data_IF_566778120381
#
_entry.id   IF_566778120381
#
_cell.length_a   1.000
_cell.length_b   1.000
_cell.length_c   1.000
_cell.angle_alpha   90.00
_cell.angle_beta   90.00
_cell.angle_gamma   90.00
#
_symmetry.space_group_name_H-M   'P 1'
#
loop_
_entity.id
_entity.type
_entity.pdbx_description
1 polymer ?
#
# COMPACT_ATOMS: atom_id res chain seq x y z
N UNK A 1 -22.81 -5.14 -61.13
CA UNK A 1 -23.97 -5.40 -61.26
C UNK A 1 -24.10 -6.76 -61.01
N UNK A 2 -24.77 -7.30 -60.04
CA UNK A 2 -25.35 -8.85 -58.78
C UNK A 2 -25.08 -8.25 -57.80
N UNK A 3 -25.66 -8.43 -57.25
CA UNK A 3 -26.38 -8.56 -55.58
C UNK A 3 -25.76 -9.72 -54.72
N UNK A 4 -24.80 -9.73 -53.70
CA UNK A 4 -24.63 -10.62 -53.11
C UNK A 4 -24.92 -10.36 -51.78
N UNK A 5 -26.67 -10.04 -51.20
CA UNK A 5 -26.60 -9.46 -50.22
C UNK A 5 -27.32 -11.28 -49.81
N UNK A 6 -26.73 -11.97 -48.85
CA UNK A 6 -27.64 -13.52 -48.44
C UNK A 6 -26.97 -13.51 -47.12
N UNK A 7 -27.31 -13.36 -46.13
CA UNK A 7 -27.32 -14.48 -44.83
C UNK A 7 -26.00 -14.62 -44.42
N UNK A 8 -26.18 -13.58 -42.72
CA UNK A 8 -25.35 -14.38 -41.94
C UNK A 8 -27.15 -14.00 -40.93
N UNK A 9 -27.54 -15.52 -40.76
CA UNK A 9 -28.74 -15.36 -39.31
C UNK A 9 -27.44 -15.47 -38.74
N UNK A 10 -27.76 -15.00 -37.42
CA UNK A 10 -27.66 -15.03 -35.71
C UNK A 10 -28.39 -16.07 -35.53
N UNK A 11 -27.90 -17.05 -34.59
CA UNK A 11 -28.57 -18.42 -33.57
C UNK A 11 -29.38 -17.46 -32.73
N UNK A 12 -30.41 -17.85 -32.45
CA UNK A 12 -31.41 -18.00 -32.02
C UNK A 12 -30.91 -17.48 -30.07
N UNK A 13 -31.32 -16.09 -30.07
CA UNK A 13 -31.22 -16.06 -28.21
C UNK A 13 -30.89 -17.35 -27.55
N UNK A 14 -30.56 -17.85 -27.09
CA UNK A 14 -30.79 -19.13 -25.44
C UNK A 14 -31.31 -18.22 -24.81
N UNK A 15 -32.20 -18.41 -24.47
CA UNK A 15 -33.40 -18.22 -23.11
C UNK A 15 -32.35 -18.34 -22.26
N UNK A 16 -32.61 -17.54 -21.25
CA UNK A 16 -31.36 -17.57 -19.98
C UNK A 16 -32.24 -18.86 -19.11
N UNK A 17 -31.94 -19.60 -19.34
CA UNK A 17 -31.98 -21.09 -18.18
C UNK A 17 -32.41 -20.33 -16.85
N UNK A 18 -33.44 -20.15 -16.08
CA UNK A 18 -33.57 -19.48 -15.53
C UNK A 18 -32.05 -20.56 -13.85
N UNK A 19 -31.28 -19.20 -13.91
CA UNK A 19 -30.21 -19.84 -13.08
C UNK A 19 -30.47 -19.91 -11.18
N UNK A 20 -30.61 -21.42 -11.21
CA UNK A 20 -30.52 -21.29 -9.63
C UNK A 20 -30.27 -20.03 -9.04
N UNK A 21 -30.83 -19.69 -8.48
CA UNK A 21 -30.13 -18.67 -7.56
C UNK A 21 -29.91 -19.14 -6.24
N UNK A 22 -28.61 -20.40 -6.02
CA UNK A 22 -28.03 -19.83 -4.93
C UNK A 22 -27.68 -19.16 -4.17
N UNK A 23 -28.79 -19.09 -3.13
CA UNK A 23 -28.56 -17.46 -1.90
C UNK A 23 -27.59 -17.78 -1.34
N UNK A 24 -25.90 -17.36 -2.28
CA UNK A 24 -25.05 -17.11 -1.57
C UNK A 24 -25.28 -16.48 0.08
N UNK A 25 -24.63 -17.27 1.00
CA UNK A 25 -24.88 -16.97 2.32
C UNK A 25 -24.22 -15.25 2.47
N UNK A 26 -25.10 -14.61 3.13
CA UNK A 26 -24.23 -13.03 3.51
C UNK A 26 -23.34 -13.05 4.53
N UNK A 27 -22.01 -13.31 4.66
CA UNK A 27 -21.18 -12.98 5.30
C UNK A 27 -20.84 -11.67 5.77
N UNK A 28 -20.82 -11.65 7.09
CA UNK A 28 -20.17 -10.25 8.19
C UNK A 28 -18.57 -10.53 8.42
N UNK A 29 -17.78 -9.77 7.49
CA UNK A 29 -16.36 -9.91 7.50
C UNK A 29 -15.98 -8.65 7.75
N UNK A 30 -14.41 -8.75 8.96
CA UNK A 30 -13.48 -7.89 9.51
C UNK A 30 -12.96 -7.92 8.52
N UNK A 31 -11.97 -6.60 8.09
CA UNK A 31 -10.92 -6.29 7.62
C UNK A 31 -9.70 -5.29 8.64
N UNK A 32 -8.79 -6.15 8.76
CA UNK A 32 -7.67 -5.78 9.53
C UNK A 32 -6.59 -4.87 8.37
N UNK A 33 -6.31 -3.55 8.63
CA UNK A 33 -6.04 -2.90 7.85
C UNK A 33 -6.58 -2.50 6.33
N UNK A 34 -6.29 -0.57 6.22
CA UNK A 34 -6.65 -0.25 5.42
C UNK A 34 -5.68 0.70 4.50
N UNK A 35 -4.83 -0.41 4.02
CA UNK A 35 -3.63 -0.55 2.97
C UNK A 35 -4.52 -0.60 1.31
N UNK A 36 -3.56 -0.80 0.21
CA UNK A 36 -4.22 -1.35 -0.54
C UNK A 36 -4.87 -2.92 -0.94
N UNK A 37 -4.26 -4.05 -0.19
CA UNK A 37 -4.52 -4.99 0.47
C UNK A 37 -6.23 -5.15 0.99
N UNK A 38 -6.26 -4.16 1.44
CA UNK A 38 -7.15 -4.13 3.10
C UNK A 38 -8.45 -3.49 2.01
N UNK A 39 -8.42 -2.40 1.41
CA UNK A 39 -9.11 -1.62 0.56
C UNK A 39 -9.43 -2.47 -1.16
N UNK A 40 -9.01 -3.39 -1.31
CA UNK A 40 -9.34 -4.50 -2.65
C UNK A 40 -10.20 -5.72 -2.26
N UNK A 41 -9.66 -5.95 -0.93
CA UNK A 41 -10.32 -7.06 -0.63
C UNK A 41 -11.89 -6.57 -0.11
N UNK A 42 -11.72 -5.68 1.06
CA UNK A 42 -13.31 -4.80 1.17
C UNK A 42 -14.36 -4.81 -0.46
N UNK A 43 -13.11 -3.64 -1.56
CA UNK A 43 -14.47 -3.58 -2.23
C UNK A 43 -14.94 -4.65 -3.51
N UNK A 44 -13.83 -5.77 -3.19
CA UNK A 44 -13.99 -7.08 -3.81
C UNK A 44 -15.75 -7.73 -2.90
N UNK A 45 -15.35 -7.81 -1.81
CA UNK A 45 -16.52 -8.92 -1.03
C UNK A 45 -17.58 -7.59 -0.44
N UNK A 46 -18.13 -6.46 -1.01
CA UNK A 46 -18.82 -5.30 -0.45
C UNK A 46 -19.46 -5.62 -2.00
N UNK A 47 -19.15 -6.06 -3.48
CA UNK A 47 -19.17 -6.12 -4.96
C UNK A 47 -20.11 -7.09 -4.83
N UNK A 48 -19.59 -8.25 -4.03
CA UNK A 48 -20.37 -9.83 -3.81
C UNK A 48 -21.36 -9.74 -2.96
N UNK A 49 -21.55 -8.77 -2.49
CA UNK A 49 -22.93 -8.81 -1.38
C UNK A 49 -22.74 -9.02 0.06
N UNK A 50 -21.37 -8.95 0.56
CA UNK A 50 -20.91 -9.40 1.94
C UNK A 50 -21.32 -8.06 2.95
N UNK A 51 -21.41 -7.87 4.08
CA UNK A 51 -21.56 -7.17 5.11
C UNK A 51 -19.92 -6.97 5.10
N UNK A 52 -18.97 -5.71 5.50
CA UNK A 52 -17.56 -5.53 5.78
C UNK A 52 -17.75 -4.56 6.63
N UNK A 53 -16.58 -4.62 7.31
CA UNK A 53 -16.22 -3.35 8.23
C UNK A 53 -14.93 -3.53 7.95
N UNK A 54 -13.62 -2.50 8.09
CA UNK A 54 -12.41 -2.43 7.52
C UNK A 54 -11.83 -1.62 9.18
N UNK A 55 -11.14 -2.15 9.95
CA UNK A 55 -10.30 -1.53 10.81
C UNK A 55 -8.74 -0.42 10.51
N UNK A 56 -8.84 0.26 11.07
CA UNK A 56 -7.12 1.22 10.48
C UNK A 56 -6.73 1.77 11.71
N UNK A 57 -5.65 1.71 12.30
CA UNK A 57 -4.92 1.96 13.12
C UNK A 57 -4.58 3.75 12.76
N UNK A 58 -5.10 3.93 11.75
CA UNK A 58 -4.17 5.32 11.30
C UNK A 58 -5.38 6.00 11.36
N UNK A 59 -5.24 7.43 11.13
CA UNK A 59 -6.10 8.58 10.82
C UNK A 59 -6.74 8.64 9.28
N UNK A 60 -6.09 7.74 8.73
CA UNK A 60 -6.76 7.79 7.08
C UNK A 60 -6.28 6.22 6.71
N UNK A 61 -6.84 6.00 5.63
CA UNK A 61 -6.38 4.59 4.42
C UNK A 61 -5.23 5.10 3.75
N UNK A 62 -4.67 4.60 3.49
CA UNK A 62 -3.40 4.04 2.14
C UNK A 62 -2.35 3.54 2.80
N UNK A 63 -2.17 2.76 4.25
CA UNK A 63 -1.07 2.14 4.79
C UNK A 63 0.11 2.72 4.52
N UNK A 64 0.98 1.84 3.65
CA UNK A 64 2.52 2.33 2.96
C UNK A 64 2.51 3.42 1.64
N UNK A 65 1.46 3.67 1.12
CA UNK A 65 0.86 4.78 0.13
C UNK A 65 0.57 5.92 0.98
N UNK A 66 1.06 5.86 1.92
CA UNK A 66 0.64 6.89 2.87
C UNK A 66 1.46 8.87 2.05
N UNK A 67 0.66 9.81 2.30
CA UNK A 67 1.57 11.20 1.98
C UNK A 67 1.30 11.97 2.94
N UNK A 68 2.20 12.53 3.38
CA UNK A 68 2.32 13.67 4.65
C UNK A 68 1.99 15.25 3.74
N UNK A 69 1.29 15.94 4.21
CA UNK A 69 0.82 17.14 4.00
C UNK A 69 1.18 18.80 4.94
N UNK A 70 2.13 19.31 4.25
CA UNK A 70 2.64 20.73 4.86
C UNK A 70 2.35 21.70 4.23
N UNK A 71 2.84 22.67 4.31
CA UNK A 71 2.52 24.21 3.82
C UNK A 71 3.23 24.15 2.49
N UNK A 72 4.37 23.25 2.40
CA UNK A 72 5.38 23.49 1.77
C UNK A 72 4.72 22.58 0.43
N UNK A 73 3.43 22.25 0.19
CA UNK A 73 3.12 20.67 -0.70
C UNK A 73 2.75 19.42 0.03
N UNK A 74 2.72 18.70 -0.67
CA UNK A 74 2.67 17.20 -0.44
C UNK A 74 3.73 16.61 -0.31
N UNK A 75 4.44 15.39 0.59
CA UNK A 75 5.71 14.42 0.47
C UNK A 75 4.66 12.62 0.78
N UNK A 76 5.44 12.00 -0.66
CA UNK A 76 5.03 10.88 -0.01
C UNK A 76 6.37 10.04 0.35
N UNK A 77 5.75 9.88 1.14
CA UNK A 77 6.96 9.26 3.05
C UNK A 77 7.14 7.60 2.94
N UNK A 78 6.19 7.34 1.96
CA UNK A 78 6.40 6.13 1.60
C UNK A 78 6.37 5.29 0.30
N UNK A 79 5.14 4.89 -0.32
CA UNK A 79 5.92 4.32 -1.66
C UNK A 79 5.90 5.68 -2.91
N UNK A 80 6.75 5.79 -3.43
CA UNK A 80 7.24 6.82 -4.86
C UNK A 80 6.57 7.05 -5.79
N UNK A 81 6.73 5.36 -6.32
CA UNK A 81 5.31 5.47 -7.41
C UNK A 81 4.91 4.16 -7.49
N UNK A 82 4.62 3.55 -8.99
CA UNK A 82 4.00 2.30 -8.29
C UNK A 82 4.14 1.89 -10.60
N UNK A 83 3.95 0.48 -10.45
CA UNK A 83 4.26 0.09 -11.97
C UNK A 83 2.79 -0.96 -12.21
N UNK A 84 2.61 -1.49 -13.11
CA UNK A 84 1.31 -1.82 -13.75
C UNK A 84 1.32 -3.03 -14.40
N UNK A 85 1.43 -4.49 -14.25
CA UNK A 85 1.81 -5.58 -15.04
C UNK A 85 1.11 -6.44 -15.09
N UNK A 86 0.33 -7.03 -13.94
CA UNK A 86 -0.67 -7.53 -13.75
C UNK A 86 -2.12 -6.67 -14.33
N UNK A 87 -2.41 -7.84 -15.19
CA UNK A 87 -4.13 -6.76 -16.05
C UNK A 87 -5.34 -6.97 -15.69
N UNK A 88 -5.14 -7.37 -13.89
CA UNK A 88 -6.60 -7.08 -13.21
C UNK A 88 -6.21 -5.89 -12.75
N UNK A 89 -5.19 -5.31 -12.35
CA UNK A 89 -4.91 -4.25 -11.55
C UNK A 89 -5.15 -3.13 -12.45
N UNK A 90 -4.44 -3.13 -13.74
CA UNK A 90 -4.60 -2.29 -15.16
C UNK A 90 -6.08 -2.09 -15.31
N UNK A 91 -6.60 -3.53 -15.40
CA UNK A 91 -7.97 -3.37 -15.50
C UNK A 91 -8.94 -2.37 -14.31
N UNK A 92 -8.57 -2.38 -12.92
CA UNK A 92 -9.25 -1.91 -11.57
C UNK A 92 -8.51 -0.38 -11.61
N UNK A 93 -7.57 0.03 -12.58
CA UNK A 93 -7.35 1.35 -12.53
C UNK A 93 -8.22 2.43 -13.43
N UNK A 94 -8.70 1.14 -14.95
CA UNK A 94 -9.31 1.57 -15.86
C UNK A 94 -10.91 2.11 -15.60
N UNK A 95 -11.52 0.91 -14.49
CA UNK A 95 -13.36 0.83 -14.74
C UNK A 95 -13.20 1.53 -13.25
N UNK A 96 -12.36 1.52 -12.37
CA UNK A 96 -13.29 2.23 -10.88
C UNK A 96 -13.31 3.68 -11.23
N UNK A 97 -14.85 4.49 -11.53
CA UNK A 97 -15.09 5.44 -12.16
C UNK A 97 -13.76 6.26 -11.01
N UNK A 98 -13.73 7.64 -11.89
CA UNK A 98 -12.51 9.06 -11.43
C UNK A 98 -11.30 8.14 -10.84
N UNK A 99 -10.85 7.22 -10.84
CA UNK A 99 -9.06 6.64 -10.63
C UNK A 99 -8.04 7.29 -11.91
N UNK A 100 -8.73 7.29 -13.07
CA UNK A 100 -7.52 7.76 -14.45
C UNK A 100 -7.20 9.25 -14.09
N UNK A 101 -8.75 10.07 -13.41
CA UNK A 101 -8.19 11.51 -12.89
C UNK A 101 -7.27 11.61 -11.77
N UNK A 102 -6.84 10.85 -11.08
CA UNK A 102 -6.03 10.68 -10.41
C UNK A 102 -4.63 10.07 -10.02
N UNK A 103 -4.52 8.88 -10.74
CA UNK A 103 -3.43 7.94 -10.96
C UNK A 103 -2.82 8.68 -12.63
N UNK A 104 -1.30 8.98 -12.63
CA UNK A 104 -1.45 9.34 -13.72
C UNK A 104 0.43 9.21 -14.07
N UNK A 105 0.56 8.90 -15.07
CA UNK A 105 2.19 8.81 -15.85
C UNK A 105 3.02 9.82 -15.04
N UNK A 106 4.32 8.94 -14.10
CA UNK A 106 5.02 9.97 -14.08
C UNK A 106 6.42 10.31 -15.02
N UNK A 107 7.11 11.08 -15.35
CA UNK A 107 8.02 11.13 -16.56
C UNK A 107 9.65 10.89 -15.26
N UNK A 108 9.20 9.66 -14.69
CA UNK A 108 10.67 9.47 -14.08
C UNK A 108 11.34 8.29 -15.45
N UNK A 109 11.05 8.51 -16.38
CA UNK A 109 11.82 7.99 -17.63
C UNK A 109 13.51 8.43 -17.74
N UNK A 110 14.31 9.05 -16.89
CA UNK A 110 15.51 8.67 -16.30
C UNK A 110 15.73 8.53 -14.52
N UNK A 111 15.46 7.91 -14.49
CA UNK A 111 15.60 6.62 -12.66
C UNK A 111 17.28 6.68 -13.12
N UNK A 112 18.23 7.41 -12.28
CA UNK A 112 19.61 7.51 -12.43
C UNK A 112 19.92 6.69 -11.19
N UNK A 113 21.18 6.24 -11.52
CA UNK A 113 21.81 4.92 -10.78
C UNK A 113 23.31 5.98 -10.08
N UNK A 114 23.18 6.56 -8.99
CA UNK A 114 24.38 7.41 -8.68
C UNK A 114 25.61 6.57 -7.78
N UNK A 115 26.80 6.79 -7.80
CA UNK A 115 27.75 6.32 -7.05
C UNK A 115 27.62 6.73 -5.84
N UNK A 116 28.44 6.36 -4.54
CA UNK A 116 28.20 6.78 -3.43
C UNK A 116 28.87 8.41 -3.24
N UNK A 117 29.37 9.27 -4.36
CA UNK A 117 29.89 10.37 -4.34
C UNK A 117 28.89 11.12 -5.26
N UNK A 118 27.69 10.66 -5.39
CA UNK A 118 26.72 11.12 -6.16
C UNK A 118 26.44 11.42 -7.90
N UNK A 119 28.11 10.64 -8.08
CA UNK A 119 27.92 11.02 -9.73
C UNK A 119 27.23 9.59 -10.14
N UNK A 120 26.51 10.36 -11.80
CA UNK A 120 25.71 9.01 -12.90
C UNK A 120 26.29 7.88 -13.35
N UNK A 121 26.29 7.11 -12.13
CA UNK A 121 27.16 6.02 -12.31
C UNK A 121 26.69 5.32 -14.12
N UNK A 122 25.27 5.08 -13.95
CA UNK A 122 24.74 4.20 -15.21
C UNK A 122 23.33 4.90 -15.70
N UNK A 123 23.01 5.47 -16.68
CA UNK A 123 21.48 5.47 -16.77
C UNK A 123 21.02 3.95 -16.81
N UNK A 124 20.15 4.53 -15.57
CA UNK A 124 19.09 3.10 -15.71
C UNK A 124 18.65 2.50 -16.71
N UNK A 125 18.84 1.10 -16.60
CA UNK A 125 18.26 0.55 -18.06
C UNK A 125 16.87 0.74 -18.62
N UNK A 126 16.52 1.11 -19.78
CA UNK A 126 15.00 1.54 -20.04
C UNK A 126 14.33 0.56 -19.17
N UNK A 127 13.60 0.76 -18.05
CA UNK A 127 12.63 -0.03 -17.59
C UNK A 127 11.45 0.54 -18.64
N UNK A 128 10.95 -0.73 -19.13
CA UNK A 128 9.25 -0.55 -19.98
C UNK A 128 8.46 -0.08 -19.48
N UNK A 129 8.17 -0.48 -17.67
CA UNK A 129 7.08 -0.17 -17.74
C UNK A 129 6.94 1.44 -17.03
N UNK A 130 5.60 2.14 -17.62
CA UNK A 130 5.62 3.40 -17.15
C UNK A 130 5.31 3.40 -15.30
N UNK A 131 6.28 4.22 -15.08
CA UNK A 131 5.77 4.88 -14.01
C UNK A 131 4.32 5.56 -13.67
N UNK A 132 3.66 5.16 -12.07
CA UNK A 132 2.40 5.89 -12.16
C UNK A 132 2.93 6.18 -10.63
N UNK A 133 2.06 7.82 -10.65
CA UNK A 133 1.46 7.98 -9.17
C UNK A 133 0.38 8.31 -9.02
N UNK A 134 -0.03 8.45 -7.65
CA UNK A 134 -1.35 9.03 -7.62
C UNK A 134 -1.63 10.99 -7.22
N UNK A 135 -2.62 11.81 -7.99
CA UNK A 135 -2.31 13.59 -6.88
C UNK A 135 -3.43 13.58 -6.61
N UNK A 136 -3.81 14.18 -5.53
CA UNK A 136 -2.72 14.99 -5.06
C UNK A 136 -1.26 14.21 -4.09
N UNK A 137 -1.30 13.07 -3.67
CA UNK A 137 -0.85 12.06 -3.15
C UNK A 137 -0.74 10.78 -3.53
N UNK A 138 0.13 10.04 -3.32
CA UNK A 138 -0.18 8.35 -3.40
C UNK A 138 -1.47 7.95 -2.71
N UNK A 139 -1.65 8.44 -1.83
CA UNK A 139 -2.74 8.03 -0.59
C UNK A 139 -4.01 8.21 -1.27
N UNK A 140 -3.86 9.43 -2.42
CA UNK A 140 -5.23 9.28 -2.82
C UNK A 140 -5.99 8.47 -3.80
N UNK A 141 -5.32 7.52 -4.12
CA UNK A 141 -6.06 6.15 -5.02
C UNK A 141 -6.57 5.35 -3.87
N UNK A 142 -5.82 5.15 -2.99
CA UNK A 142 -6.35 4.09 -1.92
C UNK A 142 -7.59 4.45 -0.59
N UNK A 143 -7.85 5.77 -0.85
CA UNK A 143 -8.85 6.96 -0.57
C UNK A 143 -9.73 6.95 -1.11
N UNK A 144 -9.37 7.22 -2.25
CA UNK A 144 -10.53 7.31 -3.23
C UNK A 144 -11.16 5.59 -3.61
N UNK A 145 -10.98 4.65 -3.30
CA UNK A 145 -11.16 3.21 -3.30
C UNK A 145 -11.76 2.55 -2.49
N UNK A 146 -11.48 3.42 -1.29
CA UNK A 146 -12.18 3.86 0.44
C UNK A 146 -13.29 4.46 0.69
N UNK A 147 -13.85 5.10 -0.42
CA UNK A 147 -14.52 6.04 -0.09
C UNK A 147 -16.34 5.60 -0.06
N UNK A 148 -16.48 4.24 -0.94
CA UNK A 148 -17.68 3.87 -0.66
C UNK A 148 -18.15 3.35 0.47
N UNK A 149 -17.07 2.60 1.52
CA UNK A 149 -17.09 1.71 2.35
C UNK A 149 -17.94 2.93 3.41
N UNK A 150 -17.28 3.89 3.72
CA UNK A 150 -18.15 5.06 4.73
C UNK A 150 -18.00 4.76 5.73
N UNK A 151 -19.35 4.91 6.65
CA UNK A 151 -18.99 4.56 8.17
C UNK A 151 -18.67 3.01 8.41
N UNK A 152 -18.40 1.95 7.37
CA UNK A 152 -18.28 0.87 7.90
C UNK A 152 -16.02 1.15 7.57
N UNK A 153 -15.85 1.95 7.29
CA UNK A 153 -14.04 2.16 7.64
C UNK A 153 -14.19 2.72 8.44
N UNK A 154 -13.82 1.68 9.82
CA UNK A 154 -12.79 3.06 11.37
C UNK A 154 -11.42 3.21 11.36
N UNK A 155 -11.67 4.53 11.04
CA UNK A 155 -10.25 5.01 11.02
C UNK A 155 -9.69 5.11 12.61
N UNK A 156 -8.27 5.50 13.40
CA UNK A 156 -8.22 5.52 14.80
C UNK A 156 -8.35 4.21 15.62
N UNK A 157 -8.93 3.04 14.90
CA UNK A 157 -9.24 1.68 15.75
C UNK A 157 -8.37 0.88 15.53
N UNK A 158 -7.07 0.55 16.34
CA UNK A 158 -6.13 -0.15 16.25
C UNK A 158 -6.50 -2.00 16.91
N UNK A 159 -6.90 -2.19 16.04
CA UNK A 159 -7.19 -3.93 16.88
C UNK A 159 -5.95 -4.63 17.64
N UNK A 160 -6.24 -5.49 18.97
CA UNK A 160 -5.22 -5.69 19.63
C UNK A 160 -5.22 -7.00 19.39
N UNK A 161 -6.54 -7.44 19.88
CA UNK A 161 -6.61 -9.11 20.07
C UNK A 161 -8.08 -9.26 19.38
N UNK A 162 -8.60 -10.50 19.29
CA UNK A 162 -9.05 -10.88 18.48
C UNK A 162 -9.71 -12.64 19.44
N UNK A 163 -10.99 -12.62 19.53
CA UNK A 163 -11.42 -14.08 20.39
C UNK A 163 -12.57 -14.34 19.70
N UNK A 164 -13.20 -16.20 19.79
CA UNK A 164 -14.59 -16.31 19.63
C UNK A 164 -15.62 -16.64 19.95
N UNK A 165 -16.37 -16.28 19.95
CA UNK A 165 -17.46 -16.21 21.40
C UNK A 165 -18.22 -17.74 20.97
N UNK A 166 -19.17 -18.11 21.57
CA UNK A 166 -19.73 -19.90 21.75
C UNK A 166 -20.58 -20.24 20.94
N UNK A 167 -20.93 -19.28 19.66
CA UNK A 167 -21.68 -19.01 18.14
C UNK A 167 -20.47 -19.38 17.16
N UNK A 168 -19.13 -19.41 17.73
CA UNK A 168 -18.02 -19.61 16.41
C UNK A 168 -17.85 -18.14 15.67
N UNK A 169 -18.55 -16.64 16.44
CA UNK A 169 -18.62 -16.01 15.66
C UNK A 169 -17.06 -14.95 16.27
N UNK A 170 -16.51 -14.43 15.48
CA UNK A 170 -15.47 -13.69 15.70
C UNK A 170 -15.52 -12.03 16.91
N UNK A 171 -15.15 -11.50 17.65
CA UNK A 171 -15.17 -10.44 18.20
C UNK A 171 -13.33 -9.79 18.67
N UNK A 172 -14.06 -8.70 17.84
CA UNK A 172 -12.66 -7.59 17.82
C UNK A 172 -12.46 -6.70 18.89
N UNK A 173 -10.95 -6.77 19.95
CA UNK A 173 -11.11 -5.87 20.59
C UNK A 173 -10.04 -4.76 20.07
N UNK A 174 -10.71 -3.19 19.98
CA UNK A 174 -10.04 -2.27 19.53
C UNK A 174 -9.45 -1.15 20.50
N UNK A 175 -8.57 -0.16 20.44
CA UNK A 175 -8.11 0.62 21.02
C UNK A 175 -8.40 1.94 20.47
N UNK A 176 -8.94 3.05 20.64
CA UNK A 176 -8.36 4.44 19.65
C UNK A 176 -7.16 4.84 19.75
N UNK A 177 -6.32 4.72 18.83
CA UNK A 177 -4.75 5.36 18.28
C UNK A 177 -4.92 6.83 18.73
N UNK A 178 -6.10 7.32 18.93
CA UNK A 178 -5.69 8.77 18.98
C UNK A 178 -6.07 9.67 20.41
N UNK A 179 -6.68 8.99 21.07
CA UNK A 179 -7.00 9.19 22.40
C UNK A 179 -6.47 8.74 23.43
N UNK A 180 -5.80 7.74 23.30
CA UNK A 180 -4.52 6.64 23.98
C UNK A 180 -5.54 6.11 25.49
N UNK A 181 -7.00 5.75 24.69
CA UNK A 181 -8.02 5.01 25.78
C UNK A 181 -7.52 3.53 26.30
N UNK A 182 -7.11 3.38 27.54
CA UNK A 182 -7.15 2.04 27.74
C UNK A 182 -8.24 1.34 27.72
N UNK A 183 -9.41 1.72 27.81
CA UNK A 183 -10.68 1.15 27.81
C UNK A 183 -10.44 0.89 26.12
N UNK A 184 -10.66 -0.87 25.97
CA UNK A 184 -10.78 -1.25 24.33
C UNK A 184 -12.48 -1.11 23.94
N UNK A 185 -12.23 -0.72 22.47
CA UNK A 185 -13.94 -0.84 21.90
C UNK A 185 -14.24 -2.29 21.49
N UNK A 186 -15.23 -2.70 21.60
CA UNK A 186 -15.66 -4.06 21.09
C UNK A 186 -16.56 -4.53 20.13
N UNK A 187 -16.13 -5.11 19.26
CA UNK A 187 -16.93 -5.04 17.65
C UNK A 187 -17.07 -6.72 17.87
N UNK A 188 -18.39 -6.98 17.44
CA UNK A 188 -18.52 -8.64 17.58
C UNK A 188 -19.36 -9.11 16.30
N UNK A 189 -19.69 -10.27 16.02
CA UNK A 189 -20.38 -10.91 14.99
C UNK A 189 -19.97 -10.88 13.84
N UNK A 190 -18.73 -11.52 13.64
CA UNK A 190 -18.10 -11.21 12.44
C UNK A 190 -17.85 -12.87 11.85
N UNK A 191 -18.11 -13.65 10.52
CA UNK A 191 -17.69 -14.55 10.36
C UNK A 191 -16.37 -14.77 9.55
N UNK A 192 -15.99 -13.80 9.42
CA UNK A 192 -14.42 -14.12 8.94
C UNK A 192 -13.74 -13.13 9.57
N UNK A 193 -12.41 -13.04 9.76
CA UNK A 193 -11.34 -11.89 9.77
C UNK A 193 -10.02 -12.10 8.81
N UNK A 194 -10.16 -11.02 8.25
CA UNK A 194 -9.08 -10.73 7.40
C UNK A 194 -8.15 -9.90 7.82
N UNK A 195 -6.58 -10.21 7.91
CA UNK A 195 -5.31 -9.52 8.05
C UNK A 195 -5.31 -8.96 7.07
N UNK A 196 -4.68 -7.81 6.62
CA UNK A 196 -4.39 -6.69 5.60
C UNK A 196 -3.03 -5.75 5.91
N UNK A 197 -2.56 -6.22 7.07
CA UNK A 197 -1.28 -5.72 8.14
C UNK A 197 0.32 -6.71 7.31
N UNK A 198 1.32 -6.09 7.82
CA UNK A 198 2.41 -6.45 7.67
C UNK A 198 2.53 -7.88 8.61
N UNK A 199 3.50 -8.24 7.69
CA UNK A 199 3.50 -10.11 8.34
C UNK A 199 3.95 -10.14 9.99
N UNK A 200 4.90 -8.72 10.23
CA UNK A 200 4.84 -8.97 11.70
C UNK A 200 3.86 -8.62 12.22
N UNK A 201 2.95 -7.76 12.09
CA UNK A 201 2.17 -7.25 12.39
C UNK A 201 0.65 -8.01 13.06
N UNK A 202 0.72 -8.99 11.89
CA UNK A 202 -0.48 -9.98 11.22
C UNK A 202 -0.18 -11.10 12.33
N UNK A 203 1.18 -11.74 12.55
CA UNK A 203 2.21 -12.52 13.71
C UNK A 203 1.44 -12.06 15.13
N UNK A 204 1.95 -10.68 15.43
CA UNK A 204 1.83 -10.49 16.61
C UNK A 204 0.48 -10.60 17.43
N UNK A 205 -0.87 -9.92 16.40
CA UNK A 205 -2.28 -9.94 16.42
C UNK A 205 -2.88 -11.26 16.86
N UNK A 206 -2.29 -12.19 15.81
CA UNK A 206 -2.28 -13.52 16.00
C UNK A 206 -1.96 -14.18 17.09
N UNK A 207 -0.89 -13.81 17.73
CA UNK A 207 -0.42 -13.72 19.38
C UNK A 207 -1.12 -13.74 20.45
N UNK A 208 -0.99 -12.66 19.98
CA UNK A 208 -2.10 -11.84 21.46
C UNK A 208 -3.41 -12.24 21.40
N UNK A 209 -3.74 -13.19 19.98
CA UNK A 209 -5.23 -13.81 20.15
C UNK A 209 -5.67 -15.13 20.76
N UNK A 210 -4.10 -15.38 21.08
CA UNK A 210 -4.03 -16.98 22.12
C UNK A 210 -4.16 -17.99 20.56
N UNK A 211 -3.59 -17.73 19.93
CA UNK A 211 -4.02 -18.56 18.67
C UNK A 211 -3.54 -20.43 18.89
N UNK A 212 -4.80 -20.65 18.14
CA UNK A 212 -4.98 -22.31 18.47
C UNK A 212 -3.69 -23.29 17.58
N UNK A 213 -4.47 -24.73 17.90
CA UNK A 213 -3.25 -25.42 17.04
C UNK A 213 -3.49 -25.39 15.29
N UNK A 214 -5.20 -25.28 15.55
CA UNK A 214 -5.49 -25.02 13.70
C UNK A 214 -5.07 -24.08 13.02
N UNK A 215 -4.10 -23.11 13.63
CA UNK A 215 -3.66 -21.98 13.19
C UNK A 215 -2.30 -21.51 12.98
N UNK A 216 -1.64 -22.47 13.70
CA UNK A 216 -0.22 -22.97 14.41
C UNK A 216 -0.03 -22.24 12.91
N UNK A 217 0.01 -22.54 11.38
CA UNK A 217 0.54 -22.82 10.43
C UNK A 217 0.74 -21.31 9.42
N UNK A 218 -0.74 -20.16 10.43
CA UNK A 218 -0.11 -18.94 9.77
C UNK A 218 1.39 -18.44 10.06
N UNK A 219 1.38 -18.85 11.66
CA UNK A 219 2.72 -18.29 12.06
C UNK A 219 3.95 -18.81 11.91
N UNK A 220 4.00 -20.20 11.28
CA UNK A 220 4.87 -20.86 10.77
C UNK A 220 5.31 -20.12 9.89
N UNK A 221 3.71 -19.77 8.77
CA UNK A 221 4.41 -19.43 6.95
C UNK A 221 4.82 -17.96 7.42
N UNK A 222 4.39 -17.23 8.27
CA UNK A 222 5.06 -15.83 8.79
C UNK A 222 5.83 -15.23 8.99
N UNK A 223 6.64 -16.56 9.61
CA UNK A 223 8.10 -16.53 10.24
C UNK A 223 9.22 -16.79 9.00
N UNK A 224 8.73 -17.29 7.88
CA UNK A 224 9.07 -17.27 6.80
C UNK A 224 10.21 -15.93 5.85
N UNK A 225 8.91 -14.61 6.44
CA UNK A 225 8.71 -13.53 5.84
C UNK A 225 9.87 -12.47 6.36
N UNK A 226 10.66 -11.84 5.43
CA UNK A 226 11.60 -10.86 5.99
C UNK A 226 11.35 -9.63 5.51
N UNK A 227 10.60 -8.67 6.58
CA UNK A 227 10.81 -7.12 6.46
C UNK A 227 11.42 -6.41 6.77
N UNK A 228 12.27 -5.39 5.76
CA UNK A 228 12.92 -4.56 6.56
C UNK A 228 12.55 -3.29 6.99
N UNK A 229 13.02 -2.33 7.41
CA UNK A 229 12.66 -1.12 8.08
C UNK A 229 13.20 -0.28 6.74
N UNK A 230 12.63 1.30 7.17
CA UNK A 230 12.86 2.19 6.52
C UNK A 230 13.22 3.78 7.21
N UNK A 231 13.76 4.61 6.75
CA UNK A 231 14.04 5.89 7.17
C UNK A 231 13.66 6.79 6.11
N UNK A 232 13.05 7.50 6.35
CA UNK A 232 12.71 8.68 5.31
C UNK A 232 12.55 9.78 5.52
N UNK A 233 13.37 10.71 4.94
CA UNK A 233 13.36 12.00 5.22
C UNK A 233 12.77 12.95 4.10
N UNK A 234 12.19 14.43 4.51
CA UNK A 234 11.22 14.88 3.92
C UNK A 234 12.26 16.38 3.68
N UNK A 235 12.42 17.23 2.92
CA UNK A 235 13.06 18.15 2.35
C UNK A 235 12.20 19.24 1.33
N UNK A 236 12.11 20.53 2.33
CA UNK A 236 11.56 21.51 1.30
C UNK A 236 12.73 22.49 1.07
N UNK A 237 12.78 23.13 0.11
CA UNK A 237 13.69 24.12 -0.57
C UNK A 237 12.10 25.26 -1.55
N UNK A 238 11.86 26.22 -0.54
CA UNK A 238 10.87 26.99 -1.23
C UNK A 238 11.24 28.32 -1.96
N UNK A 239 13.08 28.45 -1.60
CA UNK A 239 13.74 29.95 -2.61
C UNK A 239 14.39 29.25 -3.66
N UNK A 240 14.12 27.51 -4.07
CA UNK A 240 15.12 27.20 -4.43
C UNK A 240 14.54 27.08 -6.54
N UNK A 241 13.48 28.00 -6.71
CA UNK A 241 13.06 28.82 -7.82
C UNK A 241 13.28 29.86 -8.06
N UNK A 242 14.08 30.54 -7.50
CA UNK A 242 14.55 31.61 -7.85
C UNK A 242 15.10 31.77 -9.52
N UNK A 243 15.28 32.34 -10.36
CA UNK A 243 15.71 32.28 -11.70
C UNK A 243 17.26 32.91 -11.28
N UNK A 244 17.58 33.57 -10.15
CA UNK A 244 19.10 33.96 -10.19
C UNK A 244 19.70 32.52 -9.94
N UNK A 245 19.31 32.00 -9.34
CA UNK A 245 19.73 30.45 -9.16
C UNK A 245 19.75 29.27 -10.00
N UNK A 246 20.01 29.28 -11.26
CA UNK A 246 19.47 28.58 -12.39
C UNK A 246 19.87 26.93 -11.79
N UNK A 247 20.97 26.86 -10.69
CA UNK A 247 21.32 25.41 -10.60
C UNK A 247 21.51 24.66 -9.55
N UNK A 248 20.07 24.42 -9.16
CA UNK A 248 20.72 24.35 -7.74
C UNK A 248 19.85 22.34 -7.67
N UNK A 249 21.01 21.75 -7.38
CA UNK A 249 21.12 20.71 -7.61
C UNK A 249 20.86 20.26 -9.53
N UNK A 250 20.56 18.36 -9.19
CA UNK A 250 20.07 17.69 -10.84
C UNK A 250 19.35 17.81 -10.99
N UNK A 251 19.35 17.36 -12.12
CA UNK A 251 18.36 17.42 -13.55
C UNK A 251 17.21 16.40 -13.23
N UNK A 252 17.75 15.30 -12.22
CA UNK A 252 16.73 14.30 -13.00
C UNK A 252 15.56 14.46 -11.79
N UNK A 253 14.55 13.07 -12.11
CA UNK A 253 13.13 13.36 -11.04
C UNK A 253 13.54 12.14 -9.82
N UNK A 254 14.31 11.30 -10.17
CA UNK A 254 14.38 9.97 -9.31
C UNK A 254 15.77 9.84 -9.70
N UNK A 255 16.45 9.00 -8.51
CA UNK A 255 17.45 8.33 -8.73
C UNK A 255 17.50 6.91 -7.65
N UNK A 256 18.12 6.00 -7.71
CA UNK A 256 18.75 4.94 -6.96
C UNK A 256 20.20 5.44 -6.52
N UNK A 257 20.95 5.23 -5.28
CA UNK A 257 22.02 5.43 -5.04
C UNK A 257 22.60 3.92 -4.22
N UNK A 258 24.17 3.71 -4.88
CA UNK A 258 24.91 2.72 -3.52
C UNK A 258 25.63 3.27 -2.56
N UNK A 259 25.05 4.67 -2.45
CA UNK A 259 25.56 4.97 -0.82
C UNK A 259 25.11 4.22 -0.11
N UNK A 260 26.24 4.17 1.05
CA UNK A 260 25.48 2.90 2.47
C UNK A 260 24.31 3.49 3.26
N UNK A 261 24.29 5.31 3.21
CA UNK A 261 22.44 5.55 3.66
C UNK A 261 21.56 6.02 3.10
N UNK A 262 21.44 6.08 1.91
CA UNK A 262 20.70 5.95 0.77
C UNK A 262 20.57 5.77 -0.37
N UNK A 263 19.40 4.78 -0.08
CA UNK A 263 19.12 4.05 -1.77
C UNK A 263 18.59 4.56 -2.51
N UNK A 264 17.40 5.63 -2.37
CA UNK A 264 16.79 6.22 -3.02
C UNK A 264 16.15 7.52 -3.21
N UNK A 265 16.17 8.63 -4.15
CA UNK A 265 15.52 9.99 -3.81
C UNK A 265 14.94 10.17 -4.77
N UNK A 266 13.94 11.17 -4.61
CA UNK A 266 12.72 11.54 -5.31
C UNK A 266 12.68 13.26 -4.80
N UNK A 267 12.51 13.81 -6.59
CA UNK A 267 12.31 15.04 -6.43
C UNK A 267 10.64 15.04 -6.50
N UNK A 268 9.76 15.56 -5.64
CA UNK A 268 8.00 15.40 -4.83
C UNK A 268 7.84 16.52 -6.01
N UNK A 269 8.96 17.51 -6.28
CA UNK A 269 7.87 18.90 -7.37
C UNK A 269 7.76 18.33 -8.56
N UNK A 270 8.90 17.59 -9.11
CA UNK A 270 8.63 16.75 -10.47
C UNK A 270 7.43 15.80 -10.76
N UNK A 271 6.89 15.38 -9.58
CA UNK A 271 5.26 14.18 -10.29
C UNK A 271 4.18 15.48 -10.38
N UNK A 272 3.08 14.93 -11.91
CA UNK A 272 2.22 15.59 -11.99
C UNK A 272 1.36 15.70 -11.13
N UNK A 273 0.25 17.16 -10.57
CA UNK A 273 -0.32 17.60 -9.84
C UNK A 273 0.19 17.71 -8.59
N UNK A 274 1.23 18.11 -8.28
CA UNK A 274 2.33 18.42 -7.16
C UNK A 274 2.19 20.33 -7.27
N UNK A 275 2.80 20.76 -5.86
CA UNK A 275 3.24 22.05 -5.89
C UNK A 275 4.49 22.09 -6.39
N UNK A 276 5.00 22.98 -7.43
CA UNK A 276 5.72 23.30 -7.45
C UNK A 276 7.14 23.68 -6.76
N UNK A 277 6.82 24.03 -5.55
CA UNK A 277 7.96 24.00 -4.34
C UNK A 277 9.13 22.91 -4.62
N UNK A 278 10.21 23.14 -4.64
CA UNK A 278 11.21 22.27 -4.44
C UNK A 278 11.02 21.48 -3.27
N UNK A 279 11.07 19.82 -3.73
CA UNK A 279 10.80 19.10 -1.93
C UNK A 279 11.30 17.84 -2.70
N UNK A 280 12.06 16.82 -1.88
CA UNK A 280 12.45 16.06 -2.07
C UNK A 280 12.29 15.06 -0.41
N UNK A 281 11.56 13.33 -1.38
CA UNK A 281 12.16 12.73 -0.48
C UNK A 281 13.09 11.62 -0.94
N UNK A 282 13.56 11.53 0.34
CA UNK A 282 14.88 10.63 0.35
C UNK A 282 14.96 9.58 1.34
N UNK A 283 14.66 7.98 0.82
CA UNK A 283 14.73 7.21 1.23
C UNK A 283 15.97 6.38 1.84
N UNK A 284 16.19 5.93 2.99
CA UNK A 284 17.20 5.33 3.56
C UNK A 284 17.48 3.96 3.09
N UNK A 285 18.81 3.06 3.05
CA UNK A 285 18.87 1.60 2.49
C UNK A 285 18.49 0.65 3.98
N UNK A 286 18.07 -0.35 2.82
CA UNK A 286 17.53 -1.38 4.62
C UNK A 286 18.56 -1.12 5.52
N UNK A 287 19.96 -1.91 5.14
CA UNK A 287 20.92 -2.00 6.16
C UNK A 287 20.81 -0.81 7.32
N UNK A 288 21.31 -0.07 6.18
CA UNK A 288 21.43 1.39 7.52
C UNK A 288 20.17 1.85 8.09
N UNK A 289 18.75 1.72 7.47
CA UNK A 289 17.76 1.61 8.47
C UNK A 289 17.45 0.78 9.82
N UNK A 290 17.91 -0.52 9.21
CA UNK A 290 17.91 -1.47 10.64
C UNK A 290 19.10 -1.24 11.69
N UNK A 291 20.35 -1.05 11.10
CA UNK A 291 21.19 -0.40 12.00
C UNK A 291 20.52 0.67 12.94
N UNK A 292 20.10 1.83 12.52
CA UNK A 292 19.55 2.75 13.16
C UNK A 292 18.41 2.94 13.48
N UNK A 293 17.61 1.63 13.62
CA UNK A 293 16.22 1.64 13.89
C UNK A 293 15.75 2.30 14.89
N UNK A 294 16.46 2.25 15.96
CA UNK A 294 15.83 2.95 17.55
C UNK A 294 16.84 3.89 17.65
N UNK A 295 17.72 4.16 16.74
CA UNK A 295 18.37 5.85 16.60
C UNK A 295 17.14 6.71 17.25
N UNK A 296 17.10 8.28 17.66
CA UNK A 296 16.81 9.38 18.15
C UNK A 296 16.23 10.06 16.41
N UNK A 297 15.30 10.71 16.08
CA UNK A 297 15.05 11.42 15.01
C UNK A 297 15.90 12.73 14.63
N UNK A 298 16.62 13.23 15.46
CA UNK A 298 17.59 14.33 14.70
C UNK A 298 18.75 13.71 14.70
N UNK A 299 19.10 12.64 15.43
CA UNK A 299 20.37 12.55 14.84
C UNK A 299 20.53 11.63 13.90
N UNK A 300 19.03 10.69 13.01
CA UNK A 300 18.67 9.73 12.24
C UNK A 300 19.20 11.39 10.57
N UNK A 301 17.85 12.36 11.23
CA UNK A 301 17.77 13.62 10.04
C UNK A 301 19.08 14.08 9.97
N UNK A 302 19.86 14.18 10.92
CA UNK A 302 21.22 15.22 10.71
C UNK A 302 22.15 14.23 9.37
N UNK A 303 21.98 12.59 9.93
CA UNK A 303 23.36 12.02 9.24
C UNK A 303 22.30 11.85 8.06
N UNK A 304 21.04 11.94 7.87
CA UNK A 304 20.36 11.68 6.32
C UNK A 304 20.36 12.69 5.17
N UNK A 305 20.58 13.83 6.13
CA UNK A 305 20.41 15.75 5.31
C UNK A 305 22.04 15.80 4.79
N UNK A 306 22.95 15.01 5.60
CA UNK A 306 24.62 14.82 5.15
C UNK A 306 24.98 14.56 4.14
N UNK A 307 24.31 13.05 4.09
CA UNK A 307 24.15 12.15 2.33
C UNK A 307 23.70 12.53 1.49
N UNK A 308 22.08 13.25 1.68
CA UNK A 308 21.88 14.35 0.39
C UNK A 308 22.11 14.87 -0.30
N UNK A 309 23.13 16.13 0.77
CA UNK A 309 24.04 16.82 0.08
C UNK A 309 25.54 16.63 -0.78
N UNK A 310 25.65 14.87 0.32
CA UNK A 310 26.83 14.66 -0.67
C UNK A 310 26.22 14.10 -2.15
N UNK A 311 25.05 13.64 -2.02
CA UNK A 311 24.39 12.79 -3.78
C UNK A 311 24.13 13.83 -4.09
N UNK A 312 23.46 15.11 -3.67
CA UNK A 312 22.67 16.03 -4.98
C UNK A 312 23.97 17.15 -5.32
N UNK A 313 24.90 17.81 -4.20
CA UNK A 313 25.81 18.71 -4.11
C UNK A 313 24.78 20.18 -3.87
N UNK A 314 23.19 19.64 -2.98
CA UNK A 314 22.55 20.52 -3.02
C UNK A 314 22.92 20.80 -1.23
N UNK A 315 23.31 21.93 -1.16
CA UNK A 315 24.11 22.26 0.29
C UNK A 315 22.98 23.87 1.00
N UNK A 316 22.32 24.07 0.28
CA UNK A 316 21.41 25.09 0.94
C UNK A 316 20.53 24.57 2.28
N UNK A 317 20.37 24.98 3.06
CA UNK A 317 19.59 24.76 4.47
C UNK A 317 18.06 24.39 3.83
N UNK A 318 17.48 23.14 4.32
CA UNK A 318 15.90 23.47 4.12
C UNK A 318 15.22 24.24 5.34
N UNK A 319 14.07 24.77 4.33
CA UNK A 319 12.91 25.33 5.43
C UNK A 319 12.33 24.33 6.33
N UNK A 320 12.44 22.91 5.71
CA UNK A 320 11.66 21.85 6.48
C UNK A 320 12.28 20.87 5.93
N UNK A 321 12.54 20.00 7.13
CA UNK A 321 13.57 18.86 7.16
C UNK A 321 12.71 18.20 8.25
N UNK A 322 12.47 16.45 7.59
CA UNK A 322 11.48 15.93 8.78
C UNK A 322 11.78 14.22 8.39
N UNK A 323 12.29 13.55 9.40
CA UNK A 323 12.38 11.91 9.23
C UNK A 323 10.88 11.46 9.46
N UNK A 324 10.63 10.29 9.06
CA UNK A 324 10.22 9.44 9.24
C UNK A 324 10.03 8.01 9.50
N UNK A 325 10.17 7.17 10.20
CA UNK A 325 10.41 5.98 10.80
C UNK A 325 9.35 4.90 10.27
N UNK A 326 9.80 3.38 9.09
CA UNK A 326 9.21 2.95 8.60
C UNK A 326 9.60 1.66 9.14
N UNK A 327 9.12 1.28 10.36
CA UNK A 327 9.63 -0.28 10.84
C UNK A 327 9.50 -1.73 9.90
N UNK A 328 8.01 -1.61 9.11
CA UNK A 328 7.95 -2.54 8.24
C UNK A 328 7.51 -1.94 6.68
N UNK A 329 8.73 -1.48 6.14
CA UNK A 329 8.76 -0.96 5.23
C UNK A 329 8.54 -1.70 3.81
N UNK A 330 9.81 -2.72 3.51
CA UNK A 330 9.62 -3.36 2.46
C UNK A 330 9.77 -4.70 2.75
N UNK A 331 8.98 -5.13 1.97
CA UNK A 331 9.16 -7.25 1.74
C UNK A 331 10.51 -7.28 1.13
N UNK A 332 11.57 -7.86 1.95
CA UNK A 332 12.66 -8.84 0.90
C UNK A 332 12.85 -10.21 0.91
N UNK A 333 12.19 -11.00 1.54
CA UNK A 333 11.63 -12.54 1.28
C UNK A 333 10.31 -12.63 1.30
N UNK A 334 9.56 -12.76 0.49
CA UNK A 334 8.24 -12.89 0.37
C UNK A 334 7.88 -14.26 0.69
N UNK A 335 6.31 -14.82 1.19
CA UNK A 335 5.67 -15.77 1.14
C UNK A 335 5.67 -17.04 -0.24
N UNK A 336 5.68 -16.52 -1.20
CA UNK A 336 5.40 -17.24 -2.62
C UNK A 336 3.89 -17.80 -2.44
N UNK A 337 2.75 -17.12 -1.59
CA UNK A 337 1.43 -17.37 -2.46
C UNK A 337 0.91 -16.20 -2.18
N UNK A 338 -0.40 -16.36 -2.57
CA UNK A 338 -0.77 -14.63 -3.07
C UNK A 338 -1.77 -14.66 -1.75
N UNK A 339 -1.84 -15.48 -1.26
CA UNK A 339 -2.89 -15.48 0.07
C UNK A 339 -2.69 -16.49 1.07
N UNK A 340 -3.03 -16.20 2.23
CA UNK A 340 -3.31 -17.80 3.68
C UNK A 340 -4.74 -17.24 3.43
N UNK A 341 -5.55 -18.56 3.70
CA UNK A 341 -7.15 -18.96 4.29
C UNK A 341 -7.48 -19.87 4.97
N UNK A 342 -7.99 -19.86 6.27
CA UNK A 342 -8.61 -20.93 6.38
C UNK A 342 -10.25 -21.35 6.99
N UNK A 343 -11.02 -21.91 5.90
CA UNK A 343 -12.28 -21.30 5.88
C UNK A 343 -12.91 -22.20 7.07
N UNK A 344 -12.43 -23.22 7.78
CA UNK A 344 -13.09 -23.58 9.56
C UNK A 344 -12.87 -22.66 10.09
N UNK A 345 -11.90 -21.67 10.41
CA UNK A 345 -11.89 -20.78 11.49
C UNK A 345 -12.42 -19.23 10.65
N UNK A 346 -12.26 -19.60 9.10
CA UNK A 346 -13.12 -17.90 8.78
C UNK A 346 -11.35 -17.12 8.98
N UNK A 347 -10.00 -17.17 9.22
CA UNK A 347 -9.22 -16.45 9.36
C UNK A 347 -8.15 -16.50 7.89
N UNK A 348 -7.95 -15.09 7.09
CA UNK A 348 -7.28 -14.95 6.35
C UNK A 348 -6.43 -14.01 6.15
N UNK A 349 -5.11 -13.84 5.31
CA UNK A 349 -4.09 -13.25 5.69
C UNK A 349 -3.94 -12.37 4.17
N UNK A 350 -3.75 -11.07 3.71
CA UNK A 350 -3.64 -10.58 2.31
C UNK A 350 -2.21 -9.23 2.76
N UNK A 351 -1.51 -9.37 1.99
CA UNK A 351 -0.58 -7.73 1.98
C UNK A 351 0.47 -8.24 0.47
N UNK A 352 1.57 -7.48 0.31
CA UNK A 352 2.33 -7.60 -0.70
C UNK A 352 3.43 -8.61 0.21
N UNK A 353 3.64 -8.75 0.75
CA UNK A 353 4.35 -10.00 1.73
C UNK A 353 4.25 -11.28 1.31
N UNK A 354 3.15 -11.31 0.61
CA UNK A 354 2.78 -12.72 0.14
C UNK A 354 3.53 -12.87 -1.00
N UNK A 355 3.39 -11.94 -1.92
CA UNK A 355 4.10 -12.03 -3.28
C UNK A 355 5.46 -11.51 -3.60
N UNK A 356 5.30 -10.26 -3.15
CA UNK A 356 6.57 -9.49 -3.41
C UNK A 356 6.80 -8.17 -2.66
N UNK A 357 6.92 -6.68 -3.10
CA UNK A 357 7.00 -5.69 -2.69
C UNK A 357 6.41 -4.35 -2.81
N UNK A 358 5.63 -4.47 -3.82
CA UNK A 358 4.77 -3.46 -5.02
C UNK A 358 3.46 -3.04 -4.31
N UNK A 359 2.99 -1.95 -5.29
CA UNK A 359 1.37 -1.71 -5.19
C UNK A 359 0.69 -2.80 -5.90
N UNK A 360 0.76 -3.17 -6.67
CA UNK A 360 0.16 -4.27 -7.42
C UNK A 360 0.49 -5.31 -6.76
N UNK A 361 1.13 -6.39 -5.76
CA UNK A 361 1.22 -7.20 -5.14
C UNK A 361 0.29 -6.97 -4.03
N UNK A 362 0.43 -6.14 -3.57
CA UNK A 362 -1.09 -5.82 -2.54
C UNK A 362 -2.28 -5.97 -2.50
N UNK A 363 -2.36 -5.21 -4.21
CA UNK A 363 -3.70 -5.44 -5.23
C UNK A 363 -3.91 -6.98 -5.25
N UNK A 364 -3.37 -7.37 -5.91
CA UNK A 364 -3.56 -8.70 -5.94
C UNK A 364 -3.40 -10.31 -5.38
N UNK A 365 -2.98 -9.66 -3.96
CA UNK A 365 -3.15 -10.58 -3.06
C UNK A 365 -4.48 -10.22 -2.44
N UNK A 366 -4.66 -8.88 -2.16
CA UNK A 366 -6.22 -8.63 -1.27
C UNK A 366 -7.43 -8.95 -2.45
N UNK A 367 -7.19 -9.37 -3.99
CA UNK A 367 -8.03 -9.95 -4.38
C UNK A 367 -8.63 -10.91 -4.65
N UNK A 368 -7.03 -11.88 -4.66
CA UNK A 368 -7.16 -13.31 -4.42
C UNK A 368 -7.97 -13.80 -3.33
N UNK A 369 -7.48 -13.35 -1.60
CA UNK A 369 -8.28 -13.15 -0.82
C UNK A 369 -10.04 -13.55 -0.28
N UNK A 370 -9.88 -12.35 -1.48
CA UNK A 370 -11.01 -12.03 -1.83
C UNK A 370 -12.29 -13.05 -2.39
N UNK A 371 -11.73 -13.49 -3.14
CA UNK A 371 -12.08 -14.67 -4.59
C UNK A 371 -12.33 -15.91 -3.64
N UNK A 372 -11.31 -16.15 -2.57
CA UNK A 372 -11.54 -17.27 -2.27
C UNK A 372 -12.20 -17.37 -1.18
N UNK A 373 -12.93 -16.17 -0.30
CA UNK A 373 -13.49 -16.29 0.35
C UNK A 373 -14.77 -16.40 0.29
N UNK A 374 -15.15 -15.79 -0.88
CA UNK A 374 -16.45 -15.64 -2.16
C UNK A 374 -16.53 -17.38 -2.21
N UNK A 375 -15.63 -18.06 -3.03
CA UNK A 375 -15.58 -19.39 -3.17
C UNK A 375 -16.30 -20.20 -2.02
N UNK A 376 -15.48 -19.99 -0.87
CA UNK A 376 -16.04 -20.34 0.44
C UNK A 376 -17.52 -20.53 0.90
N UNK A 377 -18.01 -19.51 0.83
CA UNK A 377 -19.24 -19.34 0.98
C UNK A 377 -20.55 -19.57 0.58
N UNK A 378 -20.05 -20.16 -1.32
CA UNK A 378 -21.10 -21.03 -1.93
C UNK A 378 -21.00 -22.62 -1.22
N UNK A 379 -20.19 -23.12 -0.63
CA UNK A 379 -19.82 -24.08 -0.34
C UNK A 379 -20.27 -24.64 1.01
N UNK A 380 -21.24 -23.36 1.61
CA UNK A 380 -21.56 -23.85 3.13
C UNK A 380 -23.21 -23.71 2.91
#
# INVERSE_FOLDING_TARGET
MHNIAQALRFPELIKPQTACRVHAMTLNIAIIGAGMAGITAARTLVQAGHRVQVFEKSRGAAGRMSTRETVFGTFDHGTQYFTVRDPRFSLALQTVAGTKEICRPWSASAVRVLDPLGHVFEAAKKNHDAHFVASPGMNALVRHWAQPLGKALHLHNQVHRMERNANGLWILHTFNSSTRAEIPEIHAGFDRVLLAVPSVQAEQLLRNSGVHANEAHFLEAMSKVQVAPCWTLMLAFPNANNPDLPHLGPQWNAARSTHHRVAWLTRESSKPGRSKIERWTVQASAAWSQEHLEDDAPRVQAKMLRAFSELTGIRAEPSYAQVHRWRYAQTLVPLGTPFQFHAPTGIGTCGDWHIGHRVEDAFVSGLELALAVCHSAHRL
#
